data_IF_617698437219
#
_entry.id   IF_617698437219
#
_cell.length_a   1.000
_cell.length_b   1.000
_cell.length_c   1.000
_cell.angle_alpha   90.00
_cell.angle_beta   90.00
_cell.angle_gamma   90.00
#
_symmetry.space_group_name_H-M   'P 1'
#
loop_
_entity.id
_entity.type
_entity.pdbx_description
1 polymer ?
#
# COMPACT_ATOMS: atom_id res chain seq x y z
N UNK A 1 -15.46 -18.56 -20.85
CA UNK A 1 -14.92 -18.81 -22.05
C UNK A 1 -13.91 -17.46 -22.30
N UNK A 2 -12.79 -17.61 -22.77
CA UNK A 2 -11.56 -16.35 -22.37
C UNK A 2 -10.63 -16.96 -23.78
N UNK A 3 -10.96 -16.69 -24.75
CA UNK A 3 -9.94 -17.15 -26.01
C UNK A 3 -9.22 -15.99 -26.28
N UNK A 4 -8.72 -15.53 -25.40
CA UNK A 4 -7.30 -15.05 -26.03
C UNK A 4 -6.35 -15.99 -26.49
N UNK A 5 -6.03 -15.67 -27.60
CA UNK A 5 -5.22 -16.00 -28.57
C UNK A 5 -3.85 -14.86 -28.00
N UNK A 6 -2.77 -15.98 -28.11
CA UNK A 6 -1.46 -15.41 -27.77
C UNK A 6 -1.05 -15.26 -29.22
N UNK A 7 -0.98 -13.71 -28.96
CA UNK A 7 -0.07 -13.40 -29.96
C UNK A 7 1.48 -12.80 -29.40
N UNK A 8 2.25 -13.38 -30.24
CA UNK A 8 4.03 -13.87 -29.85
C UNK A 8 4.39 -12.79 -29.25
N UNK A 9 3.81 -12.27 -28.77
CA UNK A 9 5.17 -10.92 -27.63
C UNK A 9 5.75 -11.47 -26.49
N UNK A 10 7.34 -11.61 -26.56
CA UNK A 10 8.11 -11.57 -25.28
C UNK A 10 7.26 -10.59 -24.63
N UNK A 11 6.48 -10.81 -23.59
CA UNK A 11 5.68 -9.72 -22.71
C UNK A 11 7.02 -9.21 -21.65
N UNK A 12 7.07 -8.26 -21.46
CA UNK A 12 7.97 -7.79 -20.57
C UNK A 12 7.84 -7.72 -19.33
N UNK A 13 9.08 -8.28 -18.68
CA UNK A 13 9.24 -8.93 -17.38
C UNK A 13 10.05 -8.11 -16.45
N UNK A 14 9.48 -7.33 -15.41
CA UNK A 14 10.04 -6.76 -14.41
C UNK A 14 9.59 -7.03 -12.50
N UNK A 15 10.22 -6.82 -11.94
CA UNK A 15 9.94 -6.92 -10.58
C UNK A 15 9.02 -5.96 -9.98
N UNK A 16 8.32 -5.88 -8.81
CA UNK A 16 7.29 -5.32 -8.80
C UNK A 16 8.19 -4.16 -8.18
N UNK A 17 9.58 -4.30 -7.50
CA UNK A 17 10.68 -3.28 -6.89
C UNK A 17 10.76 -2.06 -7.92
N UNK A 18 11.12 -2.65 -9.20
CA UNK A 18 11.46 -2.24 -10.46
C UNK A 18 10.63 -1.06 -10.94
N UNK A 19 9.34 -1.24 -10.56
CA UNK A 19 8.27 -0.92 -11.46
C UNK A 19 7.69 0.38 -10.57
N UNK A 20 8.13 -0.16 -9.26
CA UNK A 20 8.14 1.26 -8.18
C UNK A 20 8.92 2.04 -8.10
N UNK A 21 10.04 2.11 -8.38
CA UNK A 21 11.25 2.47 -8.33
C UNK A 21 11.22 3.18 -9.57
N UNK A 22 11.33 2.83 -10.83
CA UNK A 22 10.82 3.94 -12.25
C UNK A 22 9.76 4.87 -11.96
N UNK A 23 9.09 4.82 -10.95
CA UNK A 23 7.40 5.54 -10.57
C UNK A 23 8.33 6.96 -9.71
N UNK A 24 9.18 6.23 -8.58
CA UNK A 24 9.55 6.60 -7.66
C UNK A 24 8.67 7.13 -6.38
N UNK A 25 7.88 5.67 -6.04
CA UNK A 25 7.22 5.37 -5.27
C UNK A 25 7.51 4.42 -4.29
N UNK A 26 7.27 4.27 -3.40
CA UNK A 26 6.78 3.10 -2.14
C UNK A 26 6.65 1.84 -2.65
N UNK A 27 7.20 0.35 -2.43
CA UNK A 27 6.49 -0.33 -2.91
C UNK A 27 5.30 -0.57 -2.06
N UNK A 28 5.08 -0.57 -0.94
CA UNK A 28 3.96 -0.40 -0.29
C UNK A 28 2.69 0.33 -0.84
N UNK A 29 2.51 1.78 -1.13
CA UNK A 29 2.26 2.66 -1.84
C UNK A 29 1.89 1.74 -3.12
N UNK A 30 2.51 1.36 -4.11
CA UNK A 30 2.45 0.38 -5.03
C UNK A 30 1.85 -0.39 -5.18
N UNK A 31 1.63 -0.96 -4.76
CA UNK A 31 0.89 -2.66 -4.42
C UNK A 31 -0.91 -2.19 -4.01
N UNK A 32 -0.71 -0.60 -2.91
CA UNK A 32 -2.21 -0.43 -2.40
C UNK A 32 -2.68 -0.12 -3.93
N UNK A 33 -1.91 0.87 -4.72
CA UNK A 33 -2.68 1.69 -6.03
C UNK A 33 -3.16 0.44 -6.70
N UNK A 34 -1.83 -0.50 -6.93
CA UNK A 34 -2.72 -1.55 -7.94
C UNK A 34 -3.64 -2.48 -7.37
N UNK A 35 -4.19 -2.51 -6.48
CA UNK A 35 -5.38 -3.51 -5.90
C UNK A 35 -6.34 -2.48 -6.24
N UNK A 36 -6.42 -1.34 -6.06
CA UNK A 36 -7.24 -0.40 -6.58
C UNK A 36 -7.49 -0.23 -7.88
N UNK A 37 -6.77 -0.63 -8.77
CA UNK A 37 -6.60 -0.33 -10.11
C UNK A 37 -7.47 -1.83 -10.55
N UNK A 38 -6.73 -2.78 -10.14
CA UNK A 38 -7.78 -3.78 -9.94
C UNK A 38 -9.37 -3.87 -9.80
N UNK A 39 -9.51 -3.42 -8.84
CA UNK A 39 -10.73 -3.63 -8.00
C UNK A 39 -11.60 -2.51 -9.52
N UNK A 40 -11.22 -1.42 -9.80
CA UNK A 40 -11.83 -0.95 -11.00
C UNK A 40 -11.83 -1.16 -12.47
N UNK A 41 -11.11 -2.81 -12.50
CA UNK A 41 -11.24 -2.73 -14.01
C UNK A 41 -10.15 -2.89 -14.48
N UNK A 42 -9.78 -1.79 -14.62
CA UNK A 42 -7.86 -1.52 -15.50
C UNK A 42 -6.95 -2.31 -15.86
N UNK A 43 -6.71 -3.41 -14.56
CA UNK A 43 -5.68 -3.88 -14.42
C UNK A 43 -6.09 -5.92 -13.71
N UNK A 44 -5.58 -6.74 -15.30
CA UNK A 44 -5.82 -8.13 -14.50
C UNK A 44 -4.53 -8.95 -14.09
N UNK A 45 -4.56 -9.26 -13.22
CA UNK A 45 -3.32 -10.25 -12.45
C UNK A 45 -3.31 -11.53 -12.95
N UNK A 46 -2.97 -12.31 -13.75
CA UNK A 46 -2.63 -13.71 -14.17
C UNK A 46 -1.59 -14.10 -13.44
N UNK A 47 -1.88 -15.08 -12.67
CA UNK A 47 -0.17 -15.84 -12.30
C UNK A 47 -0.14 -16.94 -13.49
N UNK A 48 1.61 -17.38 -13.46
CA UNK A 48 1.32 -17.95 -15.03
C UNK A 48 1.87 -19.31 -14.47
N UNK A 49 1.27 -20.08 -15.53
CA UNK A 49 0.87 -21.37 -15.31
C UNK A 49 2.48 -22.10 -14.49
N UNK A 50 3.94 -21.67 -15.20
CA UNK A 50 4.94 -22.49 -15.37
C UNK A 50 5.59 -22.06 -13.68
N UNK A 51 5.01 -20.78 -13.16
CA UNK A 51 5.75 -20.36 -11.90
C UNK A 51 5.12 -19.47 -11.20
N UNK A 52 4.07 -19.98 -10.35
CA UNK A 52 3.67 -19.27 -9.13
C UNK A 52 3.59 -18.55 -8.79
N UNK A 53 5.23 -18.00 -8.42
CA UNK A 53 5.43 -16.90 -8.19
C UNK A 53 5.32 -15.61 -8.56
N UNK A 54 5.10 -15.82 -10.18
CA UNK A 54 5.63 -15.00 -11.22
C UNK A 54 3.92 -14.52 -11.87
N UNK A 55 3.84 -13.12 -11.44
CA UNK A 55 2.34 -12.63 -11.55
C UNK A 55 2.34 -11.90 -13.26
N UNK A 56 2.01 -12.35 -14.31
CA UNK A 56 1.78 -11.13 -15.44
C UNK A 56 0.70 -10.33 -15.29
N UNK A 57 0.71 -8.72 -15.08
CA UNK A 57 -0.06 -7.56 -15.09
C UNK A 57 -0.92 -7.63 -16.61
N UNK A 58 -1.83 -7.08 -16.94
CA UNK A 58 -2.29 -7.05 -18.46
C UNK A 58 -2.82 -5.78 -18.00
N UNK A 59 -3.23 -4.52 -18.54
CA UNK A 59 -3.79 -3.25 -18.60
C UNK A 59 -4.94 -3.81 -19.61
N UNK A 60 -6.21 -3.56 -18.77
CA UNK A 60 -7.36 -3.46 -19.66
C UNK A 60 -7.75 -2.08 -20.26
N UNK A 61 -7.76 -2.14 -21.91
CA UNK A 61 -8.34 -0.66 -22.03
C UNK A 61 -9.83 -0.77 -22.81
N UNK A 62 -10.87 -0.38 -22.15
CA UNK A 62 -11.81 -0.37 -22.36
C UNK A 62 -12.03 0.51 -24.07
N UNK A 63 -13.50 -0.55 -25.01
CA UNK A 63 -12.83 -0.16 -26.24
C UNK A 63 -13.02 1.06 -26.40
N UNK A 64 -13.81 1.75 -25.69
CA UNK A 64 -14.46 3.07 -25.91
C UNK A 64 -13.37 4.20 -25.01
N UNK A 65 -12.28 4.07 -24.63
CA UNK A 65 -11.41 5.06 -23.82
C UNK A 65 -10.65 5.88 -24.79
N UNK A 66 -10.56 5.31 -26.00
CA UNK A 66 -9.52 6.56 -26.98
C UNK A 66 -10.22 7.22 -28.60
N UNK A 67 -11.68 6.77 -28.20
CA UNK A 67 -12.45 7.46 -29.60
C UNK A 67 -12.79 8.66 -28.81
N UNK A 68 -13.37 9.34 -27.35
CA UNK A 68 -12.76 10.86 -27.08
C UNK A 68 -11.56 10.90 -27.12
N UNK A 69 -11.19 11.23 -28.28
CA UNK A 69 -10.20 12.37 -28.38
C UNK A 69 -10.14 13.30 -27.23
N UNK A 70 -9.44 13.85 -26.01
CA UNK A 70 -9.69 15.14 -25.91
C UNK A 70 -9.34 15.91 -25.89
N UNK A 71 -10.56 16.85 -27.32
CA UNK A 71 -10.33 17.48 -27.72
C UNK A 71 -10.06 18.76 -26.96
N UNK A 72 -8.83 19.09 -26.76
CA UNK A 72 -8.12 20.09 -25.66
C UNK A 72 -8.31 21.25 -26.92
N UNK A 73 -9.86 21.90 -26.37
CA UNK A 73 -9.84 23.44 -26.81
C UNK A 73 -8.50 23.82 -26.96
N UNK A 74 -8.32 24.28 -28.22
CA UNK A 74 -7.32 24.82 -28.59
C UNK A 74 -8.07 26.46 -28.80
N UNK A 75 -9.06 26.46 -28.43
CA UNK A 75 -9.81 28.19 -28.72
C UNK A 75 -9.65 28.80 -27.33
N UNK A 76 -9.27 29.73 -27.67
CA UNK A 76 -9.33 30.94 -26.45
C UNK A 76 -8.14 31.10 -25.34
N UNK A 77 -7.19 30.58 -25.46
CA UNK A 77 -6.19 31.55 -25.04
C UNK A 77 -6.28 33.09 -25.72
N UNK A 78 -7.01 34.19 -25.55
CA UNK A 78 -7.62 35.36 -25.33
C UNK A 78 -6.58 35.85 -24.62
N UNK A 79 -5.75 36.19 -25.84
CA UNK A 79 -4.36 37.63 -25.64
C UNK A 79 -5.20 38.92 -24.66
N UNK A 80 -5.18 38.30 -23.34
CA UNK A 80 -5.68 39.55 -22.00
C UNK A 80 -4.58 40.49 -22.45
N UNK A 81 -5.10 41.77 -22.77
CA UNK A 81 -4.24 43.04 -22.99
C UNK A 81 -3.30 43.41 -22.00
N UNK A 82 -1.94 43.54 -22.43
CA UNK A 82 -1.11 44.06 -21.28
C UNK A 82 -1.75 45.37 -21.46
N UNK A 83 -2.60 46.09 -20.38
CA UNK A 83 -2.26 47.39 -19.64
C UNK A 83 -1.14 47.61 -18.73
N UNK A 84 -0.19 48.27 -19.80
CA UNK A 84 0.59 49.47 -19.27
C UNK A 84 -0.13 49.81 -18.24
N UNK A 85 -0.13 50.41 -17.12
CA UNK A 85 -0.38 51.46 -16.08
C UNK A 85 -0.10 51.26 -14.65
N UNK A 86 0.99 50.46 -14.16
CA UNK A 86 0.59 51.11 -12.88
C UNK A 86 2.46 51.38 -12.48
N UNK A 87 2.29 52.79 -11.82
CA UNK A 87 3.74 53.63 -11.60
C UNK A 87 3.65 53.40 -10.43
N UNK A 88 4.70 52.66 -9.96
CA UNK A 88 5.49 52.78 -8.68
C UNK A 88 5.62 54.07 -8.31
N UNK A 89 5.26 54.74 -7.37
CA UNK A 89 5.94 56.32 -6.82
C UNK A 89 6.82 55.58 -5.56
N UNK A 90 8.00 56.81 -5.77
CA UNK A 90 8.99 56.54 -5.10
C UNK A 90 8.77 56.62 -3.45
N UNK A 91 8.99 55.76 -2.43
CA UNK A 91 8.69 55.66 -0.90
C UNK A 91 9.96 55.29 -0.42
N UNK A 92 11.34 56.28 -0.57
CA UNK A 92 12.65 56.34 0.77
C UNK A 92 12.12 55.87 1.68
N UNK A 93 13.83 55.01 1.89
CA UNK A 93 14.69 54.64 3.33
C UNK A 93 14.22 53.12 3.84
N UNK A 94 15.67 52.52 3.16
CA UNK A 94 16.66 52.25 4.30
C UNK A 94 17.88 51.40 3.87
N UNK A 95 18.50 52.32 4.12
CA UNK A 95 20.21 51.58 4.24
C UNK A 95 19.98 50.15 4.92
N UNK A 96 21.15 49.15 4.09
CA UNK A 96 21.11 47.67 4.50
C UNK A 96 22.06 46.72 3.71
N UNK A 97 23.50 47.08 4.16
CA UNK A 97 24.62 45.95 4.01
C UNK A 97 24.27 45.21 2.39
N UNK A 98 25.02 45.44 2.02
CA UNK A 98 25.65 44.39 0.99
C UNK A 98 26.64 43.47 1.44
N UNK A 99 25.63 41.96 1.86
CA UNK A 99 26.53 40.98 2.08
C UNK A 99 26.93 40.32 0.69
N UNK A 100 28.87 39.94 0.80
CA UNK A 100 29.64 39.99 -0.14
C UNK A 100 28.85 38.02 -0.18
N UNK A 101 27.97 37.56 -1.24
CA UNK A 101 28.00 35.99 -1.22
C UNK A 101 28.54 35.69 -2.32
N UNK A 102 29.76 35.36 -1.57
CA UNK A 102 30.46 34.51 -2.82
C UNK A 102 30.20 33.30 -3.24
N UNK A 103 30.52 33.01 -4.55
CA UNK A 103 30.31 31.59 -5.61
C UNK A 103 29.46 30.88 -5.01
N UNK A 104 28.12 30.00 -5.28
CA UNK A 104 27.79 29.38 -5.43
C UNK A 104 27.29 28.44 -6.11
N UNK A 105 29.17 27.65 -6.97
CA UNK A 105 28.49 26.94 -7.95
C UNK A 105 27.27 26.09 -7.72
N UNK A 106 26.47 26.34 -8.61
CA UNK A 106 25.61 24.99 -8.65
C UNK A 106 25.80 24.07 -10.06
N UNK A 107 26.63 23.03 -9.11
CA UNK A 107 26.50 21.50 -9.24
C UNK A 107 24.87 20.98 -9.42
N UNK A 108 24.10 21.43 -10.05
CA UNK A 108 23.18 20.70 -10.17
C UNK A 108 23.00 19.95 -11.87
N UNK A 109 23.47 18.59 -11.73
CA UNK A 109 23.45 18.15 -12.85
C UNK A 109 21.68 17.58 -13.52
N UNK A 110 20.98 18.61 -13.86
CA UNK A 110 19.85 18.12 -14.57
C UNK A 110 20.17 17.31 -15.89
N UNK A 111 20.07 15.63 -16.00
CA UNK A 111 19.83 14.84 -17.23
C UNK A 111 18.77 15.88 -18.01
N UNK A 112 19.28 16.55 -19.46
CA UNK A 112 18.49 16.47 -20.69
C UNK A 112 17.85 15.52 -21.34
N UNK A 113 16.58 15.03 -20.59
CA UNK A 113 15.99 14.38 -21.61
C UNK A 113 15.69 15.02 -22.74
N UNK A 114 16.19 14.85 -23.79
CA UNK A 114 15.49 14.68 -24.99
C UNK A 114 14.34 13.83 -25.44
N UNK A 115 12.84 13.61 -26.10
CA UNK A 115 12.02 13.42 -26.13
C UNK A 115 12.29 12.26 -27.69
N UNK A 116 12.79 10.90 -26.89
CA UNK A 116 12.71 10.32 -28.29
C UNK A 116 11.78 9.53 -28.42
N UNK A 117 11.12 10.29 -29.44
CA UNK A 117 9.79 9.61 -30.53
C UNK A 117 10.20 8.28 -30.98
N UNK A 118 9.80 7.27 -30.44
CA UNK A 118 9.66 5.57 -30.97
C UNK A 118 8.85 5.66 -31.95
N UNK A 119 9.36 6.07 -33.39
CA UNK A 119 8.58 5.26 -34.39
C UNK A 119 7.79 4.40 -34.56
N UNK A 120 6.54 3.58 -34.35
CA UNK A 120 5.93 2.61 -34.76
C UNK A 120 5.67 2.56 -36.27
N UNK A 121 7.13 2.23 -36.64
CA UNK A 121 6.92 0.91 -38.33
C UNK A 121 8.19 0.95 -38.51
N UNK A 122 8.65 -0.30 -38.27
CA UNK A 122 9.37 -1.22 -38.66
C UNK A 122 9.81 -2.61 -37.80
N UNK A 123 9.46 -3.40 -38.82
CA UNK A 123 10.29 -4.46 -37.92
C UNK A 123 11.60 -4.72 -37.73
N UNK A 124 11.69 -5.27 -36.20
CA UNK A 124 12.73 -5.45 -35.64
C UNK A 124 13.26 -7.16 -35.94
N UNK A 125 14.34 -7.20 -37.26
CA UNK A 125 15.03 -8.04 -37.08
C UNK A 125 16.00 -8.05 -36.07
N UNK A 126 16.05 -9.20 -35.11
CA UNK A 126 16.98 -9.37 -33.83
C UNK A 126 17.86 -10.19 -34.27
N UNK A 127 19.13 -9.62 -34.50
CA UNK A 127 20.39 -10.13 -34.58
C UNK A 127 21.11 -10.99 -33.31
N UNK A 128 21.48 -12.38 -33.28
CA UNK A 128 21.68 -12.40 -32.18
C UNK A 128 23.45 -11.52 -31.71
N UNK A 129 23.32 -11.94 -30.35
CA UNK A 129 24.50 -10.88 -29.59
C UNK A 129 24.68 -11.55 -28.43
N UNK A 130 25.99 -12.67 -28.40
CA UNK A 130 25.90 -13.55 -27.43
C UNK A 130 27.22 -12.19 -26.96
N UNK A 131 26.97 -13.04 -25.40
CA UNK A 131 27.61 -12.42 -24.60
C UNK A 131 28.34 -11.81 -24.13
N UNK A 132 28.10 -11.26 -22.41
CA UNK A 132 29.46 -10.83 -22.08
C UNK A 132 29.35 -11.10 -20.25
N UNK A 133 30.16 -11.73 -19.86
CA UNK A 133 30.22 -12.16 -18.63
C UNK A 133 30.49 -10.91 -17.69
N UNK A 134 29.88 -11.18 -16.35
CA UNK A 134 30.30 -11.30 -14.94
C UNK A 134 30.80 -10.03 -14.31
N UNK A 135 30.64 -9.46 -13.31
CA UNK A 135 31.74 -8.91 -12.22
C UNK A 135 31.06 -9.26 -11.05
N UNK A 136 31.21 -9.80 -10.33
CA UNK A 136 31.08 -9.73 -8.64
C UNK A 136 31.63 -8.27 -8.19
N UNK A 137 30.55 -7.81 -7.27
CA UNK A 137 31.03 -6.81 -6.26
C UNK A 137 29.92 -6.81 -5.14
N UNK A 138 30.09 -7.94 -4.36
CA UNK A 138 30.07 -8.44 -2.66
C UNK A 138 29.82 -6.06 -1.94
N UNK A 139 28.27 -6.38 -1.51
CA UNK A 139 28.55 -5.48 -0.59
C UNK A 139 27.82 -5.63 0.81
N UNK A 140 27.69 -6.79 1.34
CA UNK A 140 27.04 -6.88 2.64
C UNK A 140 27.02 -5.56 3.73
N UNK A 141 25.63 -5.18 3.33
CA UNK A 141 25.20 -4.43 4.64
C UNK A 141 23.46 -4.60 4.45
N UNK A 142 22.87 -5.11 5.76
CA UNK A 142 21.62 -5.39 6.46
C UNK A 142 20.45 -6.01 5.65
N UNK A 143 20.34 -7.08 6.08
CA UNK A 143 19.72 -7.96 5.92
C UNK A 143 18.04 -7.15 6.64
N UNK A 144 17.14 -6.60 5.78
CA UNK A 144 15.93 -6.30 6.60
C UNK A 144 14.91 -7.28 6.10
N UNK A 145 15.04 -8.42 7.11
CA UNK A 145 14.01 -9.55 6.94
C UNK A 145 12.83 -8.48 7.13
N UNK A 146 12.17 -7.95 6.32
CA UNK A 146 10.55 -7.15 6.15
C UNK A 146 9.70 -8.32 6.10
N UNK A 147 9.29 -9.15 6.81
CA UNK A 147 8.10 -10.43 6.66
C UNK A 147 6.97 -9.87 6.55
N UNK A 148 6.65 -9.46 5.35
CA UNK A 148 5.37 -8.82 4.59
C UNK A 148 4.48 -10.10 4.65
N UNK A 149 5.26 -11.02 4.29
CA UNK A 149 4.27 -12.10 3.86
C UNK A 149 2.99 -12.93 5.05
N UNK A 150 2.97 -11.91 6.26
CA UNK A 150 1.52 -12.47 6.96
C UNK A 150 0.43 -12.27 6.88
N UNK A 151 0.09 -11.43 5.63
CA UNK A 151 -1.27 -11.17 5.52
C UNK A 151 -2.40 -12.05 4.37
N UNK A 152 -1.27 -13.30 4.28
CA UNK A 152 -2.51 -14.18 3.54
C UNK A 152 -2.45 -15.61 4.52
N UNK A 153 -1.82 -15.31 5.15
CA UNK A 153 -1.11 -16.73 6.23
C UNK A 153 -2.29 -16.42 7.54
N UNK A 154 -2.81 -15.41 7.69
CA UNK A 154 -3.82 -15.42 8.70
C UNK A 154 -5.33 -15.18 8.00
N UNK A 155 -5.69 -14.67 6.80
CA UNK A 155 -6.33 -15.14 6.28
C UNK A 155 -7.48 -16.22 5.96
N UNK A 156 -6.22 -17.19 5.32
CA UNK A 156 -6.34 -18.94 5.35
C UNK A 156 -6.82 -19.49 6.51
N UNK A 157 -5.99 -19.01 7.42
CA UNK A 157 -6.19 -19.98 9.14
C UNK A 157 -7.65 -19.20 9.61
N UNK A 158 -8.00 -18.38 9.33
CA UNK A 158 -9.52 -18.03 9.54
C UNK A 158 -10.33 -18.20 8.72
N UNK A 159 -10.62 -18.40 7.54
CA UNK A 159 -11.17 -19.58 6.68
C UNK A 159 -11.22 -20.52 7.22
N UNK A 160 -10.21 -21.66 7.75
CA UNK A 160 -10.09 -22.93 7.99
C UNK A 160 -11.11 -22.95 9.31
N UNK A 161 -10.63 -21.86 10.82
CA UNK A 161 -11.58 -21.69 11.69
C UNK A 161 -12.96 -21.99 11.51
N UNK A 162 -13.41 -20.74 10.52
CA UNK A 162 -14.55 -20.29 10.37
C UNK A 162 -15.43 -21.16 9.61
N UNK A 163 -14.95 -22.37 8.96
CA UNK A 163 -15.37 -22.83 7.80
C UNK A 163 -15.41 -24.26 9.30
N UNK A 164 -14.88 -24.37 10.39
CA UNK A 164 -14.92 -25.72 11.13
C UNK A 164 -15.85 -25.35 12.72
N UNK A 165 -15.65 -23.90 12.60
CA UNK A 165 -16.92 -23.82 13.74
C UNK A 165 -18.31 -23.33 13.41
N UNK A 166 -18.82 -23.68 12.27
CA UNK A 166 -19.99 -23.11 11.86
C UNK A 166 -20.68 -24.48 12.20
N UNK A 167 -20.34 -25.15 13.13
CA UNK A 167 -21.41 -27.00 13.69
C UNK A 167 -21.04 -26.78 14.97
N UNK A 168 -19.68 -26.47 15.61
CA UNK A 168 -19.35 -26.96 16.69
C UNK A 168 -19.57 -25.43 17.92
N UNK A 169 -20.98 -26.29 18.48
CA UNK A 169 -21.33 -25.31 19.32
C UNK A 169 -20.47 -24.70 20.21
N UNK A 170 -19.62 -23.56 20.32
CA UNK A 170 -18.95 -22.77 21.08
C UNK A 170 -18.74 -23.17 22.72
N UNK A 171 -17.95 -23.79 23.36
CA UNK A 171 -18.49 -24.15 25.16
C UNK A 171 -18.56 -23.00 25.98
N UNK A 172 -20.06 -22.78 26.08
CA UNK A 172 -20.79 -21.14 26.49
C UNK A 172 -19.55 -20.49 27.86
N UNK A 173 -18.72 -21.29 28.20
CA UNK A 173 -18.08 -20.60 29.17
C UNK A 173 -16.63 -21.39 29.01
N UNK A 174 -15.35 -20.45 29.84
CA UNK A 174 -13.69 -21.21 30.31
C UNK A 174 -13.33 -21.10 29.08
N UNK A 175 -13.91 -20.00 28.14
CA UNK A 175 -12.80 -20.36 26.97
C UNK A 175 -11.21 -19.76 27.21
N UNK A 176 -10.39 -20.14 26.91
CA UNK A 176 -8.74 -19.14 27.06
C UNK A 176 -8.46 -18.56 26.03
N UNK A 177 -8.58 -17.34 26.26
CA UNK A 177 -7.52 -16.16 25.62
C UNK A 177 -6.79 -16.54 24.12
N UNK A 178 -5.73 -17.39 24.62
CA UNK A 178 -5.13 -18.39 23.78
C UNK A 178 -5.48 -19.06 22.97
N UNK A 179 -6.99 -19.69 22.97
CA UNK A 179 -7.29 -20.61 21.96
C UNK A 179 -7.94 -19.70 20.62
N UNK A 180 -7.83 -18.70 20.81
CA UNK A 180 -8.93 -17.57 19.81
C UNK A 180 -7.94 -16.72 19.49
N UNK A 181 -6.84 -16.66 20.29
CA UNK A 181 -5.65 -15.35 19.83
C UNK A 181 -4.77 -16.24 18.87
N UNK A 182 -3.89 -15.70 18.23
CA UNK A 182 -2.38 -16.35 17.00
C UNK A 182 -2.02 -16.42 18.41
N UNK A 183 -0.69 -17.61 18.72
CA UNK A 183 0.17 -17.83 19.56
C UNK A 183 1.19 -16.13 19.37
N UNK A 184 1.39 -16.15 20.25
CA UNK A 184 2.89 -15.03 20.96
C UNK A 184 2.09 -13.93 20.72
N UNK A 185 0.28 -13.18 20.62
CA UNK A 185 -0.27 -12.10 20.14
C UNK A 185 0.38 -10.76 21.05
N UNK A 186 0.47 -11.25 21.89
CA UNK A 186 1.56 -10.32 22.73
C UNK A 186 3.18 -9.57 22.34
N UNK A 187 3.61 -10.53 21.38
CA UNK A 187 4.96 -10.38 21.05
C UNK A 187 4.97 -9.56 19.83
N UNK A 188 3.70 -9.44 19.45
CA UNK A 188 3.57 -8.68 17.85
C UNK A 188 3.39 -7.47 18.47
N UNK A 189 3.58 -6.22 17.20
CA UNK A 189 3.46 -4.82 17.52
C UNK A 189 1.90 -4.27 17.80
N UNK A 190 1.55 -3.46 18.35
CA UNK A 190 0.36 -3.06 19.20
C UNK A 190 -1.02 -3.06 18.03
N UNK A 191 -0.75 -2.36 16.55
CA UNK A 191 -1.72 -2.76 15.83
C UNK A 191 -2.11 -4.16 15.50
N UNK A 192 -1.44 -4.79 15.45
CA UNK A 192 -1.36 -6.27 15.16
C UNK A 192 -2.30 -7.32 16.44
N UNK A 193 -1.64 -6.65 17.64
CA UNK A 193 -2.45 -7.17 18.97
C UNK A 193 -3.34 -6.91 18.72
N UNK A 194 -3.82 -5.51 18.44
CA UNK A 194 -5.34 -4.84 18.47
C UNK A 194 -6.26 -5.56 17.48
N UNK A 195 -5.77 -5.66 16.33
CA UNK A 195 -6.55 -6.67 15.84
C UNK A 195 -6.84 -7.84 15.85
N UNK A 196 -5.83 -8.51 16.58
CA UNK A 196 -5.94 -9.94 17.01
C UNK A 196 -7.12 -10.19 17.83
N UNK A 197 -6.86 -9.27 18.90
CA UNK A 197 -8.05 -9.15 19.66
C UNK A 197 -9.50 -8.92 19.16
N UNK A 198 -9.22 -7.98 18.54
CA UNK A 198 -10.57 -7.57 18.07
C UNK A 198 -11.32 -8.45 17.39
N UNK A 199 -10.78 -9.67 16.60
CA UNK A 199 -11.11 -10.43 15.84
C UNK A 199 -11.86 -12.06 16.82
N UNK A 200 -10.54 -11.82 17.97
CA UNK A 200 -11.08 -12.69 18.75
C UNK A 200 -12.29 -12.52 19.83
N UNK A 201 -12.09 -11.19 20.42
CA UNK A 201 -13.30 -10.97 20.61
C UNK A 201 -14.81 -11.04 19.82
N UNK A 202 -14.74 -10.33 18.75
CA UNK A 202 -15.68 -10.81 17.92
C UNK A 202 -16.20 -12.05 17.64
N UNK A 203 -15.54 -13.33 17.80
CA UNK A 203 -15.87 -14.26 17.69
C UNK A 203 -16.66 -15.34 18.90
N UNK A 204 -16.70 -13.96 20.51
CA UNK A 204 -17.31 -14.79 21.23
C UNK A 204 -18.45 -13.43 21.53
N UNK A 205 -18.82 -12.68 20.55
CA UNK A 205 -19.47 -11.59 20.36
C UNK A 205 -19.00 -10.67 21.36
N UNK A 206 -17.73 -10.29 21.57
CA UNK A 206 -17.51 -9.40 22.66
C UNK A 206 -18.04 -9.87 24.33
N UNK A 207 -18.29 -10.46 24.73
CA UNK A 207 -19.19 -11.24 25.50
C UNK A 207 -17.93 -11.99 26.44
N UNK A 208 -17.13 -10.84 27.51
CA UNK A 208 -16.01 -11.43 28.45
C UNK A 208 -16.13 -12.43 29.39
N UNK A 209 -17.76 -12.55 29.76
CA UNK A 209 -17.90 -13.63 30.77
C UNK A 209 -17.77 -14.88 29.97
N UNK A 210 -17.42 -15.38 28.62
CA UNK A 210 -17.01 -16.71 27.77
C UNK A 210 -15.61 -16.75 27.94
N UNK A 211 -15.17 -16.25 28.40
CA UNK A 211 -13.70 -16.28 28.94
C UNK A 211 -13.49 -16.78 30.13
N UNK A 212 -12.42 -17.30 30.56
CA UNK A 212 -11.38 -17.59 31.93
C UNK A 212 -11.61 -16.45 32.98
N UNK A 213 -11.95 -15.93 34.13
CA UNK A 213 -12.09 -14.75 34.11
C UNK A 213 -10.59 -14.04 34.65
N UNK A 214 -9.61 -14.83 34.84
CA UNK A 214 -8.02 -14.13 34.68
C UNK A 214 -7.99 -13.44 32.82
N UNK A 215 -8.25 -14.14 32.11
CA UNK A 215 -8.42 -13.84 30.97
C UNK A 215 -8.96 -12.45 30.69
N UNK A 216 -10.28 -12.53 30.85
CA UNK A 216 -10.73 -11.81 30.50
C UNK A 216 -10.32 -10.03 31.50
N UNK A 217 -9.96 -10.42 32.62
CA UNK A 217 -9.17 -9.30 33.75
C UNK A 217 -8.14 -8.65 32.46
N UNK A 218 -7.36 -9.83 31.96
CA UNK A 218 -5.96 -9.39 31.34
C UNK A 218 -6.27 -8.64 29.98
N UNK A 219 -7.63 -8.99 29.58
CA UNK A 219 -7.97 -8.42 28.10
C UNK A 219 -8.01 -6.48 28.30
N UNK A 220 -9.52 -6.29 29.51
CA UNK A 220 -9.68 -5.54 29.73
C UNK A 220 -8.34 -4.82 30.35
N UNK A 221 -7.52 -4.87 31.71
CA UNK A 221 -6.48 -4.22 31.60
C UNK A 221 -5.48 -4.08 30.81
N UNK A 222 -5.45 -4.54 29.91
CA UNK A 222 -4.27 -4.42 28.56
C UNK A 222 -5.10 -3.13 27.55
N UNK A 223 -6.57 -3.20 27.59
CA UNK A 223 -6.98 -2.48 26.71
C UNK A 223 -6.91 -0.88 27.27
N UNK A 224 -7.75 -0.77 28.65
CA UNK A 224 -7.36 0.63 29.37
C UNK A 224 -6.01 0.73 29.80
N UNK A 225 -4.96 0.35 29.61
CA UNK A 225 -4.01 0.88 29.71
C UNK A 225 -3.38 1.49 28.21
N UNK A 226 -4.13 0.37 26.80
CA UNK A 226 -3.20 0.80 26.19
C UNK A 226 -4.38 1.97 25.57
N UNK A 227 -5.44 2.56 25.98
CA UNK A 227 -6.49 3.70 25.41
C UNK A 227 -5.56 4.98 26.56
N UNK A 228 -5.34 4.34 27.74
CA UNK A 228 -4.45 5.60 28.58
C UNK A 228 -3.00 5.92 28.14
N UNK A 229 -2.17 5.41 27.52
CA UNK A 229 -0.63 5.12 26.98
C UNK A 229 -1.20 5.95 25.60
N UNK A 230 -1.81 5.52 24.95
CA UNK A 230 -1.92 5.83 23.49
C UNK A 230 -3.32 7.00 23.33
N UNK A 231 -3.21 7.51 23.93
CA UNK A 231 -4.26 8.69 24.08
C UNK A 231 -4.63 9.85 23.36
N UNK A 232 -5.31 9.82 22.38
CA UNK A 232 -5.14 10.81 21.21
C UNK A 232 -4.34 9.68 20.22
N UNK A 233 -3.74 8.68 19.85
CA UNK A 233 -3.43 8.16 18.86
C UNK A 233 -4.37 7.12 18.22
N UNK A 234 -4.84 6.34 16.94
CA UNK A 234 -5.51 6.14 16.42
C UNK A 234 -5.47 4.69 17.25
N UNK A 235 -4.45 3.71 17.43
CA UNK A 235 -4.54 2.42 18.69
C UNK A 235 -5.17 2.83 20.45
N UNK A 236 -5.35 3.95 20.70
CA UNK A 236 -5.68 3.92 22.00
C UNK A 236 -7.43 4.53 21.35
N UNK A 237 -7.60 5.33 20.12
CA UNK A 237 -8.75 5.72 20.33
C UNK A 237 -10.09 3.70 20.31
N UNK A 238 -8.81 3.10 19.21
CA UNK A 238 -9.70 1.99 18.54
C UNK A 238 -9.42 0.83 20.03
N UNK A 239 -8.75 0.89 20.60
CA UNK A 239 -9.14 0.18 22.46
C UNK A 239 -10.25 0.40 23.17
N UNK A 240 -10.12 1.85 23.08
CA UNK A 240 -11.26 2.58 23.98
C UNK A 240 -12.61 2.15 23.46
N UNK A 241 -13.03 1.97 21.74
CA UNK A 241 -14.11 1.28 21.18
C UNK A 241 -14.29 0.27 21.67
N UNK A 242 -13.20 -0.58 21.83
CA UNK A 242 -13.38 -1.62 21.95
C UNK A 242 -14.19 -2.60 23.59
N UNK A 243 -13.55 -1.51 24.40
CA UNK A 243 -14.11 -1.56 26.00
C UNK A 243 -15.21 -1.30 25.67
N UNK A 244 -16.25 -0.10 24.83
CA UNK A 244 -17.59 0.20 24.97
C UNK A 244 -18.20 -0.68 24.39
N UNK A 245 -17.59 -1.62 23.00
CA UNK A 245 -18.13 -2.59 22.88
C UNK A 245 -18.69 -3.94 23.83
N UNK A 246 -17.41 -4.19 24.37
CA UNK A 246 -17.20 -5.04 25.82
C UNK A 246 -18.79 -4.83 26.50
N UNK A 247 -18.86 -3.52 27.09
CA UNK A 247 -19.63 -2.99 27.97
C UNK A 247 -21.26 -3.40 27.48
N UNK A 248 -21.36 -2.41 26.12
CA UNK A 248 -22.46 -2.92 25.55
C UNK A 248 -22.69 -4.38 25.70
N UNK A 249 -21.97 -4.98 25.43
CA UNK A 249 -22.29 -7.01 25.08
C UNK A 249 -23.04 -7.47 26.10
N UNK A 250 -22.17 -6.69 27.39
CA UNK A 250 -22.28 -7.53 28.69
C UNK A 250 -23.53 -6.68 29.59
N UNK A 251 -24.08 -5.51 29.01
CA UNK A 251 -25.17 -5.15 29.60
C UNK A 251 -26.68 -5.57 28.64
N UNK A 252 -26.17 -6.25 27.66
CA UNK A 252 -27.56 -6.62 26.48
C UNK A 252 -27.42 -8.42 27.03
N UNK A 253 -26.62 -8.74 27.65
CA UNK A 253 -26.33 -9.91 28.08
C UNK A 253 -27.14 -10.97 29.95
#
# INVERSE_FOLDING_TARGET
MSLVRSGGGRGCFAKWQTLADDIGVDIARFSKSLKRLREFGYVVIEQQDDDRRRKTIRVVYPENSCTERQVSNAEMVATSDNNLSEMVDMGDNQSGEIVDIRDFETRRNLPKTTPYYIPLKGELHVAEARGLYAVETARRFGACDDDDDFSDEIANAVQQVGKRASKAELPTSGIRLNDILPGAWKSKSIGACLAGLERGLQLIGYRTDRLIPEDAESVQRFLSSLANVSAGEQDGYRAERMLERIEQAEAAA
#
